data_IF_733617527615
#
_entry.id   IF_733617527615
#
_cell.length_a   1.000
_cell.length_b   1.000
_cell.length_c   1.000
_cell.angle_alpha   90.00
_cell.angle_beta   90.00
_cell.angle_gamma   90.00
#
_symmetry.space_group_name_H-M   'P 1'
#
loop_
_entity.id
_entity.type
_entity.pdbx_description
1 polymer ?
#
# COMPACT_ATOMS: atom_id res chain seq x y z
N UNK A 1 -3.26 -38.45 -50.27
CA UNK A 1 -3.61 -37.84 -49.28
C UNK A 1 -2.42 -38.04 -48.44
N UNK A 2 -1.27 -37.47 -48.14
CA UNK A 2 -0.06 -37.22 -47.16
C UNK A 2 -0.29 -36.52 -45.99
N UNK A 3 -0.72 -37.10 -44.73
CA UNK A 3 -0.95 -36.40 -43.69
C UNK A 3 0.91 -36.09 -43.07
N UNK A 4 0.59 -35.23 -43.16
CA UNK A 4 1.59 -33.87 -42.86
C UNK A 4 2.16 -34.06 -41.35
N UNK A 5 2.87 -34.89 -40.76
CA UNK A 5 3.10 -35.08 -39.07
C UNK A 5 3.38 -33.44 -38.77
N UNK A 6 2.80 -32.78 -37.85
CA UNK A 6 3.49 -31.61 -37.26
C UNK A 6 4.46 -32.20 -36.36
N UNK A 7 5.65 -31.96 -36.07
CA UNK A 7 6.50 -32.21 -35.16
C UNK A 7 6.39 -31.54 -33.91
N UNK A 8 5.34 -32.13 -32.96
CA UNK A 8 5.38 -31.05 -31.71
C UNK A 8 6.69 -31.09 -31.10
N UNK A 9 7.63 -29.84 -31.07
CA UNK A 9 8.49 -29.73 -31.06
C UNK A 9 8.33 -28.99 -29.35
N UNK A 10 8.94 -29.89 -27.90
CA UNK A 10 9.07 -29.87 -26.36
C UNK A 10 10.19 -28.79 -26.61
N UNK A 11 9.53 -27.78 -26.69
CA UNK A 11 10.59 -26.32 -26.40
C UNK A 11 11.14 -26.62 -24.65
N UNK A 12 12.23 -26.98 -24.56
CA UNK A 12 12.68 -27.02 -23.26
C UNK A 12 13.11 -25.93 -22.91
N UNK A 13 11.96 -25.41 -22.01
CA UNK A 13 11.80 -24.51 -20.89
C UNK A 13 13.25 -24.09 -20.50
N UNK A 14 14.11 -22.79 -20.63
CA UNK A 14 15.11 -23.26 -19.91
C UNK A 14 15.34 -22.07 -18.55
N UNK A 15 14.97 -22.77 -17.43
CA UNK A 15 14.66 -22.56 -15.99
C UNK A 15 15.37 -20.82 -16.00
N UNK A 16 16.72 -21.23 -15.85
CA UNK A 16 17.60 -19.84 -15.35
C UNK A 16 17.38 -18.46 -15.95
N UNK A 17 16.74 -18.48 -16.82
CA UNK A 17 16.48 -16.86 -17.52
C UNK A 17 14.81 -16.25 -17.21
N UNK A 18 14.10 -16.82 -16.82
CA UNK A 18 12.72 -16.92 -16.38
C UNK A 18 13.11 -16.27 -14.95
N UNK A 19 13.75 -17.02 -14.22
CA UNK A 19 15.04 -16.28 -12.84
C UNK A 19 15.52 -15.29 -12.99
N UNK A 20 16.24 -14.90 -14.22
CA UNK A 20 16.77 -13.99 -13.94
C UNK A 20 15.62 -12.25 -14.17
N UNK A 21 14.50 -12.28 -14.57
CA UNK A 21 13.97 -11.13 -14.68
C UNK A 21 12.86 -11.09 -13.62
N UNK A 22 12.52 -12.48 -13.12
CA UNK A 22 12.03 -12.78 -11.73
C UNK A 22 12.77 -12.10 -10.78
N UNK A 23 14.13 -12.41 -10.62
CA UNK A 23 14.94 -11.94 -9.74
C UNK A 23 15.00 -10.38 -9.45
N UNK A 24 14.98 -9.19 -10.67
CA UNK A 24 15.37 -8.22 -10.86
C UNK A 24 14.24 -7.59 -9.90
N UNK A 25 12.88 -7.99 -10.67
CA UNK A 25 11.66 -7.37 -9.95
C UNK A 25 11.42 -7.90 -8.80
N UNK A 26 11.25 -9.15 -8.19
CA UNK A 26 11.33 -9.48 -7.04
C UNK A 26 12.72 -8.10 -6.02
N UNK A 27 13.71 -8.21 -6.38
CA UNK A 27 14.49 -6.89 -6.04
C UNK A 27 14.13 -5.57 -5.62
N UNK A 28 13.88 -5.35 -7.30
CA UNK A 28 12.91 -4.21 -7.09
C UNK A 28 11.71 -3.99 -6.29
N UNK A 29 11.06 -4.66 -5.95
CA UNK A 29 10.30 -4.48 -5.23
C UNK A 29 10.62 -4.85 -3.96
N UNK A 30 11.94 -5.34 -3.44
CA UNK A 30 11.96 -5.41 -2.04
C UNK A 30 12.76 -4.12 -2.03
N UNK A 31 13.61 -3.30 -3.00
CA UNK A 31 14.58 -1.89 -2.35
C UNK A 31 12.89 -0.56 -2.33
N UNK A 32 12.37 -1.04 -3.55
CA UNK A 32 10.78 0.32 -3.68
C UNK A 32 10.29 0.12 -1.79
N UNK A 33 9.68 -1.01 -1.93
CA UNK A 33 9.03 -1.32 0.05
C UNK A 33 9.75 -0.80 0.71
N UNK A 34 10.70 -1.23 1.29
CA UNK A 34 11.99 -0.82 1.79
C UNK A 34 11.97 0.78 2.07
N UNK A 35 12.38 1.33 0.83
CA UNK A 35 12.11 2.96 0.72
C UNK A 35 10.77 3.51 1.12
N UNK A 36 10.24 3.08 0.41
CA UNK A 36 8.86 3.49 0.92
C UNK A 36 8.08 3.75 2.56
N UNK A 37 8.49 2.51 2.85
CA UNK A 37 8.64 1.86 4.79
C UNK A 37 9.40 3.49 5.64
N UNK A 38 10.53 3.27 4.85
CA UNK A 38 11.45 4.38 6.17
C UNK A 38 10.70 5.24 5.33
N UNK A 39 10.54 5.99 4.27
CA UNK A 39 9.92 6.97 3.98
C UNK A 39 8.78 7.57 4.62
N UNK A 40 7.74 6.78 4.72
CA UNK A 40 6.45 6.57 5.33
C UNK A 40 6.84 6.86 6.61
N UNK A 41 7.49 6.26 7.51
CA UNK A 41 7.82 6.30 8.95
C UNK A 41 8.10 7.82 9.17
N UNK A 42 9.29 8.58 8.50
CA UNK A 42 10.00 9.84 8.34
C UNK A 42 8.69 10.90 8.27
N UNK A 43 7.93 10.87 7.27
CA UNK A 43 7.33 11.46 6.88
C UNK A 43 5.99 11.73 8.13
N UNK A 44 5.06 10.40 8.35
CA UNK A 44 4.19 10.27 9.72
C UNK A 44 4.95 11.41 10.96
N UNK A 45 6.26 10.98 11.54
CA UNK A 45 7.26 12.19 12.60
C UNK A 45 6.88 13.70 12.09
N UNK A 46 7.42 14.10 10.72
CA UNK A 46 7.40 14.92 10.37
C UNK A 46 6.07 15.69 10.32
N UNK A 47 4.89 14.93 9.89
CA UNK A 47 3.05 15.64 10.27
C UNK A 47 2.97 15.25 11.96
N UNK A 48 3.68 14.10 12.66
CA UNK A 48 3.46 14.77 14.05
C UNK A 48 4.15 15.96 14.52
N UNK A 49 5.22 16.55 14.16
CA UNK A 49 6.04 17.56 14.25
C UNK A 49 5.18 18.88 13.86
N UNK A 50 4.77 18.98 13.25
CA UNK A 50 3.80 20.18 12.30
C UNK A 50 1.97 19.83 12.72
N UNK A 51 1.73 19.03 13.67
CA UNK A 51 0.56 19.11 14.32
C UNK A 51 -0.69 18.54 13.56
N UNK A 52 -0.25 17.79 12.24
CA UNK A 52 -0.94 17.94 11.00
C UNK A 52 -1.40 16.24 10.80
N UNK A 53 -0.71 15.60 11.87
CA UNK A 53 -0.92 14.17 11.93
C UNK A 53 -2.44 13.76 13.10
N UNK A 54 -3.55 13.41 11.96
CA UNK A 54 -4.61 13.20 12.66
C UNK A 54 -5.14 11.59 12.64
N UNK A 55 -4.27 11.08 11.62
CA UNK A 55 -4.76 9.66 11.64
C UNK A 55 -3.15 8.57 11.32
N UNK A 56 -3.03 7.61 11.98
CA UNK A 56 -1.97 7.17 12.00
C UNK A 56 -1.21 6.73 10.13
N UNK A 57 -2.65 6.03 9.74
CA UNK A 57 -2.46 5.96 8.29
C UNK A 57 -3.07 6.97 7.23
N UNK A 58 -1.72 7.35 6.64
CA UNK A 58 -1.58 8.74 6.18
C UNK A 58 -0.80 7.94 4.69
N UNK A 59 -1.79 8.82 3.24
CA UNK A 59 -1.02 8.37 2.33
C UNK A 59 0.45 9.58 1.82
N UNK A 60 1.23 8.85 1.61
CA UNK A 60 2.93 9.81 0.62
C UNK A 60 2.32 10.55 -0.33
N UNK A 61 1.05 10.24 -1.33
CA UNK A 61 1.03 11.25 -2.31
C UNK A 61 0.32 12.24 -2.25
N UNK A 62 -0.21 12.46 -1.07
CA UNK A 62 -1.20 13.98 -0.72
C UNK A 62 -0.85 14.65 0.63
N UNK A 63 -0.22 13.80 1.36
CA UNK A 63 -0.34 14.17 3.07
C UNK A 63 1.42 14.45 2.45
N UNK A 64 1.81 16.09 2.77
CA UNK A 64 3.61 16.53 3.03
C UNK A 64 3.62 17.76 3.95
N UNK A 65 4.66 17.60 4.27
CA UNK A 65 5.34 18.62 5.66
C UNK A 65 5.93 19.78 4.05
N UNK A 66 5.72 21.07 5.35
CA UNK A 66 6.22 22.09 4.61
C UNK A 66 7.86 22.71 4.81
N UNK A 67 7.90 21.76 6.22
CA UNK A 67 9.29 21.91 7.04
C UNK A 67 10.71 21.00 6.82
N UNK A 68 9.90 19.98 5.68
CA UNK A 68 10.71 19.12 5.42
C UNK A 68 11.14 18.94 3.98
N UNK A 69 12.07 19.21 3.00
CA UNK A 69 11.69 18.84 1.98
C UNK A 69 11.89 17.62 1.40
N UNK A 70 12.56 16.46 2.05
CA UNK A 70 12.59 15.55 2.01
C UNK A 70 11.48 14.80 2.38
N UNK A 71 10.46 15.73 2.83
CA UNK A 71 8.78 14.94 3.13
C UNK A 71 7.64 16.11 2.36
N UNK A 72 8.28 16.21 0.90
CA UNK A 72 7.85 17.99 0.62
C UNK A 72 6.67 17.23 -0.27
N UNK A 73 5.54 17.52 -1.06
CA UNK A 73 5.25 17.00 -2.15
C UNK A 73 5.73 16.31 -3.06
N UNK A 74 7.04 17.19 -3.47
CA UNK A 74 7.98 17.23 -4.99
C UNK A 74 8.57 15.93 -4.45
N UNK A 75 8.88 15.44 -3.29
CA UNK A 75 9.90 14.15 -3.12
C UNK A 75 8.92 13.15 -2.98
N UNK A 76 7.42 13.24 -3.00
CA UNK A 76 6.62 12.10 -2.86
C UNK A 76 6.22 11.77 -4.13
N UNK A 77 6.17 13.06 -4.92
CA UNK A 77 5.90 12.76 -6.60
C UNK A 77 6.79 11.63 -7.01
N UNK A 78 8.55 12.34 -6.70
CA UNK A 78 9.76 11.21 -7.19
C UNK A 78 9.94 10.09 -7.01
N UNK A 79 9.33 9.81 -5.42
CA UNK A 79 9.21 8.21 -5.00
C UNK A 79 8.02 8.06 -6.24
N UNK A 80 6.63 8.26 -6.40
CA UNK A 80 5.46 7.95 -7.10
C UNK A 80 6.44 7.11 -8.14
N UNK A 81 6.85 8.63 -9.24
CA UNK A 81 7.52 8.64 -10.55
C UNK A 81 8.33 7.67 -10.33
N UNK A 82 9.50 7.46 -9.82
CA UNK A 82 10.43 6.85 -9.61
C UNK A 82 10.14 5.47 -9.52
N UNK A 83 9.07 5.21 -8.51
CA UNK A 83 8.63 3.48 -8.56
C UNK A 83 8.01 3.18 -10.12
N UNK A 84 6.99 3.94 -10.37
CA UNK A 84 6.59 3.36 -11.95
C UNK A 84 7.74 3.41 -12.54
N UNK A 85 8.90 4.17 -12.86
CA UNK A 85 10.24 3.99 -14.35
C UNK A 85 10.48 2.77 -13.59
N UNK A 86 10.96 2.46 -12.33
CA UNK A 86 11.56 1.32 -11.89
C UNK A 86 11.06 -0.52 -12.58
N UNK A 87 9.79 0.45 -12.12
CA UNK A 87 8.53 -1.45 -12.64
C UNK A 87 8.40 -1.15 -13.96
N UNK A 88 8.57 -0.32 -14.50
CA UNK A 88 8.27 -0.62 -16.05
C UNK A 88 9.83 -0.59 -16.97
N UNK A 89 10.86 -0.28 -16.70
CA UNK A 89 12.32 -0.33 -16.73
C UNK A 89 12.61 -1.62 -16.32
N UNK A 90 12.01 -2.34 -15.43
CA UNK A 90 12.24 -4.14 -14.97
C UNK A 90 11.42 -4.47 -16.15
N UNK A 91 10.81 -4.22 -16.04
CA UNK A 91 9.86 -5.32 -17.05
C UNK A 91 10.33 -5.14 -18.79
N UNK A 92 11.14 -4.49 -19.06
CA UNK A 92 11.35 -3.71 -20.68
C UNK A 92 13.15 -3.85 -20.58
N UNK A 93 13.41 -4.55 -19.68
CA UNK A 93 14.86 -4.34 -19.29
C UNK A 93 15.90 -5.63 -19.72
N UNK A 94 15.12 -6.52 -20.43
CA UNK A 94 15.40 -7.76 -20.74
C UNK A 94 14.29 -8.42 -22.07
N UNK A 95 14.76 -8.29 -23.36
CA UNK A 95 13.36 -8.12 -24.00
C UNK A 95 13.73 -9.60 -24.76
N UNK A 96 12.98 -10.53 -25.38
CA UNK A 96 13.07 -11.40 -25.83
C UNK A 96 12.80 -11.71 -27.18
N UNK A 97 13.71 -11.80 -28.64
CA UNK A 97 13.95 -11.59 -29.54
C UNK A 97 13.79 -13.04 -30.63
N UNK A 98 12.72 -13.06 -31.35
CA UNK A 98 12.59 -15.04 -32.10
C UNK A 98 13.46 -13.92 -33.11
N UNK A 99 14.50 -14.83 -34.01
CA UNK A 99 15.32 -14.52 -35.02
C UNK A 99 14.86 -15.58 -35.86
N UNK A 100 14.78 -15.23 -36.96
CA UNK A 100 14.71 -16.05 -38.43
C UNK A 100 15.39 -17.62 -38.19
N UNK A 101 16.36 -17.82 -37.75
CA UNK A 101 16.94 -18.94 -37.33
C UNK A 101 17.19 -20.06 -36.25
N UNK A 102 15.52 -19.97 -35.79
CA UNK A 102 14.90 -20.63 -34.82
C UNK A 102 15.91 -20.31 -33.32
N UNK A 103 16.83 -19.35 -33.54
CA UNK A 103 17.67 -19.17 -32.22
C UNK A 103 16.83 -17.55 -31.29
N UNK A 104 16.14 -17.87 -30.24
CA UNK A 104 16.02 -16.79 -29.26
C UNK A 104 17.04 -16.44 -28.91
N UNK A 105 17.42 -14.72 -28.90
CA UNK A 105 18.41 -13.45 -28.88
C UNK A 105 17.66 -12.58 -27.77
N UNK A 106 18.29 -12.77 -26.37
CA UNK A 106 17.95 -11.68 -25.48
C UNK A 106 18.59 -10.30 -25.29
N UNK A 107 17.91 -9.47 -26.27
CA UNK A 107 18.10 -8.21 -26.04
C UNK A 107 18.66 -6.97 -24.49
N UNK A 108 19.00 -6.45 -23.98
CA UNK A 108 19.65 -5.76 -22.61
C UNK A 108 18.88 -4.91 -23.40
N UNK A 109 18.40 -3.59 -22.99
CA UNK A 109 18.06 -2.60 -23.18
C UNK A 109 19.10 -1.12 -22.49
N UNK A 110 20.07 -0.82 -23.34
CA UNK A 110 20.52 -0.08 -21.75
C UNK A 110 20.14 1.06 -21.28
N UNK A 111 19.10 1.29 -22.22
CA UNK A 111 18.40 2.96 -21.63
C UNK A 111 17.55 2.69 -21.10
N UNK A 112 16.80 1.67 -20.49
CA UNK A 112 16.13 0.95 -19.28
C UNK A 112 17.19 0.95 -18.60
N UNK A 113 18.36 0.07 -17.99
CA UNK A 113 19.36 0.35 -16.96
C UNK A 113 19.61 1.58 -16.63
N UNK A 114 20.04 2.34 -17.31
CA UNK A 114 19.56 3.79 -17.12
C UNK A 114 18.85 4.14 -16.29
N UNK A 115 18.07 4.67 -17.10
CA UNK A 115 16.51 4.85 -16.06
C UNK A 115 16.34 4.16 -14.92
N UNK A 116 16.23 2.96 -14.70
CA UNK A 116 16.28 2.27 -13.75
C UNK A 116 17.33 2.35 -12.56
N UNK A 117 18.59 2.56 -13.10
CA UNK A 117 19.16 3.52 -12.03
C UNK A 117 18.85 4.85 -11.51
N UNK A 118 19.07 5.63 -12.35
CA UNK A 118 18.38 7.17 -11.96
C UNK A 118 17.48 7.03 -11.02
N UNK A 119 16.06 6.75 -11.37
CA UNK A 119 15.04 6.26 -10.81
C UNK A 119 15.08 5.64 -8.91
N UNK A 120 16.57 4.55 -9.23
CA UNK A 120 16.22 3.89 -8.15
C UNK A 120 17.49 4.68 -6.90
N UNK A 121 18.20 5.92 -7.77
CA UNK A 121 19.58 6.77 -7.00
C UNK A 121 18.36 8.13 -6.87
N UNK A 122 17.78 8.26 -7.09
CA UNK A 122 16.89 9.36 -6.60
C UNK A 122 15.81 8.97 -5.34
N UNK A 123 15.11 7.66 -5.58
CA UNK A 123 14.33 7.28 -4.70
C UNK A 123 15.51 7.34 -2.65
N UNK A 124 16.55 6.41 -3.97
CA UNK A 124 17.65 6.50 -2.48
C UNK A 124 18.08 7.52 -1.84
N UNK A 125 18.10 8.66 -2.35
CA UNK A 125 18.43 10.07 -2.21
C UNK A 125 17.46 10.62 -1.59
N UNK A 126 16.24 10.54 -1.51
CA UNK A 126 14.84 10.91 -1.14
C UNK A 126 14.59 10.44 0.58
N UNK A 127 15.05 9.37 0.14
CA UNK A 127 14.92 8.65 1.32
C UNK A 127 15.64 8.53 2.57
N UNK A 128 17.49 8.66 1.74
CA UNK A 128 18.17 8.98 2.50
C UNK A 128 17.89 10.67 3.66
N UNK A 129 17.51 11.34 2.85
CA UNK A 129 17.43 12.84 3.30
C UNK A 129 16.54 12.94 4.37
N UNK A 130 15.01 11.68 4.33
CA UNK A 130 14.00 11.39 4.93
C UNK A 130 14.39 10.62 6.71
N UNK A 131 15.70 9.97 6.66
CA UNK A 131 16.13 9.22 7.99
C UNK A 131 16.37 10.01 8.97
N UNK A 132 16.90 11.12 9.01
CA UNK A 132 17.01 11.93 10.58
C UNK A 132 15.45 12.28 11.44
N UNK A 133 14.72 12.48 10.30
CA UNK A 133 13.18 12.38 10.55
C UNK A 133 12.53 10.92 10.97
N UNK A 134 12.72 9.91 10.66
CA UNK A 134 12.43 8.73 10.76
C UNK A 134 12.75 7.78 12.31
N UNK A 135 13.86 8.80 12.69
CA UNK A 135 14.85 8.36 13.54
C UNK A 135 14.48 9.31 15.27
N UNK A 136 13.70 10.37 14.87
CA UNK A 136 13.38 11.42 15.49
C UNK A 136 12.49 11.18 16.38
N UNK A 137 11.94 9.46 16.91
CA UNK A 137 10.72 9.69 17.73
C UNK A 137 10.17 10.98 18.62
N UNK A 138 8.85 11.72 18.20
CA UNK A 138 8.76 12.83 19.39
C UNK A 138 8.38 12.03 20.80
N UNK A 139 8.20 13.16 21.49
CA UNK A 139 7.50 13.09 22.86
C UNK A 139 6.14 13.35 22.54
N UNK A 140 5.17 12.09 22.45
CA UNK A 140 3.69 12.95 22.21
C UNK A 140 2.63 13.28 23.03
N UNK A 141 3.54 13.54 24.13
CA UNK A 141 2.87 13.70 25.86
C UNK A 141 2.38 15.11 25.63
N UNK A 142 3.21 15.92 25.03
CA UNK A 142 2.76 17.28 24.96
C UNK A 142 1.68 17.67 23.99
N UNK A 143 1.49 16.87 22.90
CA UNK A 143 0.72 16.83 22.05
C UNK A 143 -1.05 16.39 21.82
N UNK A 144 -1.37 15.39 22.21
CA UNK A 144 -1.83 14.56 22.54
C UNK A 144 -2.19 14.48 23.97
N UNK A 145 -3.62 15.36 24.46
CA UNK A 145 -3.85 15.05 25.43
C UNK A 145 -5.38 14.27 25.71
N UNK A 146 -5.43 13.80 26.92
CA UNK A 146 -6.26 12.65 26.94
C UNK A 146 -7.78 13.40 27.02
N UNK A 147 -8.69 13.33 26.86
CA UNK A 147 -10.31 14.68 27.02
C UNK A 147 -10.65 13.38 27.82
N UNK A 148 -10.93 13.43 29.18
CA UNK A 148 -12.03 12.89 30.04
C UNK A 148 -13.34 12.99 29.33
N UNK A 149 -14.35 11.78 29.90
CA UNK A 149 -15.61 11.94 29.93
C UNK A 149 -15.76 11.16 28.34
N UNK A 150 -14.99 10.66 27.73
CA UNK A 150 -14.68 10.17 26.19
C UNK A 150 -14.78 8.75 25.86
N UNK A 151 -14.64 8.03 27.40
CA UNK A 151 -14.20 6.42 27.05
C UNK A 151 -15.09 5.74 26.12
N UNK A 152 -16.44 6.21 25.63
CA UNK A 152 -17.37 5.69 24.60
C UNK A 152 -17.24 6.12 23.16
N UNK A 153 -16.84 7.19 23.15
CA UNK A 153 -16.83 7.83 21.91
C UNK A 153 -16.12 7.78 21.01
N UNK A 154 -16.74 7.27 19.61
CA UNK A 154 -16.12 7.18 18.20
C UNK A 154 -15.25 8.36 17.46
N UNK A 155 -14.73 7.60 16.79
CA UNK A 155 -14.23 8.86 15.82
C UNK A 155 -15.27 9.81 14.77
N UNK A 156 -16.23 9.25 15.09
CA UNK A 156 -17.27 9.79 14.21
C UNK A 156 -18.05 10.81 15.28
N UNK A 157 -17.68 11.03 16.30
CA UNK A 157 -17.75 11.90 17.22
C UNK A 157 -16.57 13.06 17.79
N UNK A 158 -15.57 12.72 17.62
CA UNK A 158 -13.85 13.52 18.16
C UNK A 158 -13.87 14.96 17.58
N UNK A 159 -15.26 15.76 17.33
CA UNK A 159 -14.98 17.48 17.19
C UNK A 159 -16.48 17.53 18.59
N UNK A 160 -17.15 16.62 18.80
CA UNK A 160 -18.61 16.73 19.35
C UNK A 160 -17.44 17.02 21.15
N UNK A 161 -18.25 17.46 22.15
CA UNK A 161 -18.11 17.86 23.41
C UNK A 161 -17.94 16.02 24.14
N UNK A 162 -17.56 16.45 25.41
CA UNK A 162 -17.52 15.19 26.49
C UNK A 162 -18.73 15.10 26.50
N UNK A 163 -19.20 13.76 27.10
CA UNK A 163 -20.72 13.26 26.49
C UNK A 163 -20.98 11.69 27.30
N UNK A 164 -21.48 11.63 28.33
CA UNK A 164 -21.95 10.31 28.57
C UNK A 164 -22.29 9.91 27.40
N UNK A 165 -21.73 8.77 27.29
CA UNK A 165 -22.38 7.65 26.21
C UNK A 165 -22.82 6.20 26.56
N UNK A 166 -23.67 5.99 25.63
CA UNK A 166 -24.63 4.00 25.60
C UNK A 166 -23.56 3.29 24.85
N UNK A 167 -23.00 2.60 25.24
CA UNK A 167 -22.42 1.44 24.03
C UNK A 167 -23.08 1.45 23.06
N UNK A 168 -22.59 1.41 21.76
CA UNK A 168 -23.28 1.42 20.38
C UNK A 168 -23.53 -0.20 20.12
N UNK A 169 -24.45 -1.22 19.58
CA UNK A 169 -24.29 -2.15 18.79
C UNK A 169 -23.30 -2.38 18.11
N UNK A 170 -23.67 -1.48 17.02
CA UNK A 170 -23.07 -1.53 15.96
C UNK A 170 -21.98 0.10 15.57
N UNK A 171 -20.64 0.14 15.20
CA UNK A 171 -19.85 1.01 14.92
C UNK A 171 -19.95 1.30 13.74
N UNK A 172 -20.07 2.74 13.15
CA UNK A 172 -20.06 3.35 11.96
C UNK A 172 -19.00 2.80 11.08
N UNK A 173 -19.22 2.30 9.44
CA UNK A 173 -18.33 1.61 8.62
C UNK A 173 -17.37 3.18 8.76
N UNK A 174 -15.98 2.54 7.89
CA UNK A 174 -14.80 3.64 7.30
C UNK A 174 -15.37 4.83 6.85
N UNK A 175 -15.91 4.19 5.53
CA UNK A 175 -16.81 5.35 4.88
C UNK A 175 -17.84 6.07 5.27
N UNK A 176 -18.36 6.13 6.32
CA UNK A 176 -19.35 6.85 6.91
C UNK A 176 -18.26 7.49 8.03
N UNK A 177 -17.29 7.13 8.58
CA UNK A 177 -16.56 7.65 9.80
C UNK A 177 -15.32 8.63 8.95
N UNK A 178 -14.72 8.47 8.47
CA UNK A 178 -13.72 8.61 7.37
C UNK A 178 -13.68 9.24 6.22
N UNK A 179 -14.01 10.53 6.32
CA UNK A 179 -14.83 11.38 5.18
C UNK A 179 -13.64 11.84 4.01
N UNK A 180 -12.17 11.69 4.43
CA UNK A 180 -10.68 12.11 3.67
C UNK A 180 -10.39 10.77 2.76
N UNK A 181 -11.42 9.51 3.36
CA UNK A 181 -11.08 8.10 2.77
C UNK A 181 -12.08 7.74 1.05
N UNK A 182 -12.87 8.88 0.92
CA UNK A 182 -13.93 8.53 0.44
C UNK A 182 -13.50 9.03 -1.20
N UNK A 183 -12.97 10.36 -1.41
CA UNK A 183 -12.01 10.12 -2.55
C UNK A 183 -10.62 9.05 -3.26
N UNK A 184 -10.11 8.62 -2.13
CA UNK A 184 -9.62 7.11 -2.51
C UNK A 184 -10.51 6.02 -3.14
N UNK A 185 -11.48 6.00 -2.48
CA UNK A 185 -12.10 4.77 -2.82
C UNK A 185 -12.99 5.17 -4.91
N UNK A 186 -13.05 6.55 -5.16
CA UNK A 186 -13.00 7.34 -6.40
C UNK A 186 -11.57 6.74 -6.45
N UNK A 187 -10.71 7.44 -6.70
CA UNK A 187 -9.26 7.04 -7.28
C UNK A 187 -9.31 5.27 -7.42
N UNK A 188 -9.42 4.49 -6.72
CA UNK A 188 -9.49 2.96 -6.56
C UNK A 188 -10.45 2.58 -8.00
N UNK A 189 -11.48 3.14 -8.04
CA UNK A 189 -12.28 2.57 -9.38
C UNK A 189 -12.13 3.41 -10.55
N UNK A 190 -11.82 4.70 -10.54
CA UNK A 190 -11.30 5.02 -11.50
C UNK A 190 -10.11 4.46 -12.39
N UNK A 191 -8.90 4.34 -10.94
CA UNK A 191 -7.93 3.44 -11.13
C UNK A 191 -7.90 1.97 -11.97
N UNK A 192 -9.15 1.57 -12.01
CA UNK A 192 -9.40 -0.05 -12.24
C UNK A 192 -9.69 0.20 -13.83
N UNK A 193 -10.42 1.46 -13.78
CA UNK A 193 -10.94 1.89 -15.46
C UNK A 193 -9.89 2.73 -16.24
N UNK A 194 -8.75 3.30 -15.92
CA UNK A 194 -7.67 3.92 -16.69
C UNK A 194 -6.71 2.12 -16.27
N UNK A 195 -6.45 1.03 -15.72
CA UNK A 195 -6.06 -0.26 -16.06
C UNK A 195 -6.44 -0.71 -17.01
N UNK A 196 -7.73 -1.08 -17.48
CA UNK A 196 -8.80 -1.05 -18.43
C UNK A 196 -8.75 -1.00 -19.35
N UNK A 197 -8.87 0.38 -19.57
CA UNK A 197 -8.50 1.47 -20.90
C UNK A 197 -7.21 1.25 -21.38
N UNK A 198 -5.91 1.05 -20.24
CA UNK A 198 -4.41 1.09 -20.98
C UNK A 198 -4.54 -0.41 -21.91
N UNK A 199 -5.07 -1.38 -21.26
CA UNK A 199 -5.17 -2.64 -22.13
C UNK A 199 -5.96 -2.40 -23.48
N UNK A 200 -6.84 -1.64 -23.19
CA UNK A 200 -7.45 -1.23 -24.52
C UNK A 200 -6.89 -0.41 -25.87
N UNK A 201 -6.09 0.66 -25.28
CA UNK A 201 -5.10 1.45 -26.09
C UNK A 201 -3.91 0.24 -26.73
N UNK A 202 -3.35 -0.38 -25.72
CA UNK A 202 -1.98 -1.10 -26.56
C UNK A 202 -3.19 -2.13 -27.01
N UNK A 203 -3.84 -2.87 -26.82
CA UNK A 203 -4.78 -3.43 -28.19
C UNK A 203 -4.83 -2.95 -29.32
N UNK A 204 -5.52 -1.80 -29.62
CA UNK A 204 -5.87 -0.80 -30.19
C UNK A 204 -4.51 -0.26 -31.26
N UNK A 205 -3.17 0.38 -30.18
CA UNK A 205 -1.99 0.49 -30.59
C UNK A 205 -1.21 -1.18 -31.41
N UNK A 206 -1.82 -2.21 -31.00
CA UNK A 206 -1.15 -3.91 -31.82
C UNK A 206 -1.74 -4.01 -33.05
N UNK A 207 -2.96 -3.24 -33.05
CA UNK A 207 -4.36 -3.53 -33.92
C UNK A 207 -3.81 -2.69 -35.41
N UNK A 208 -3.52 -1.92 -34.70
CA UNK A 208 -2.93 -0.63 -35.77
C UNK A 208 -1.80 -0.77 -36.46
N UNK A 209 -0.87 -1.14 -35.60
CA UNK A 209 0.62 -1.35 -36.25
C UNK A 209 0.55 -2.76 -37.14
N UNK A 210 -0.75 -3.54 -37.53
CA UNK A 210 -1.10 -4.52 -38.18
C UNK A 210 0.15 -5.41 -39.01
N UNK A 211 1.11 -4.88 -39.81
CA UNK A 211 2.13 -5.23 -40.19
C UNK A 211 4.10 -4.52 -39.63
N UNK A 212 3.81 -3.00 -39.61
CA UNK A 212 4.89 -2.37 -38.92
C UNK A 212 5.81 -2.51 -37.68
N UNK A 213 5.28 -3.39 -36.46
CA UNK A 213 5.07 -3.56 -35.68
C UNK A 213 6.21 -4.96 -35.16
N UNK A 214 5.55 -5.56 -36.15
CA UNK A 214 6.15 -7.29 -36.64
C UNK A 214 7.73 -6.87 -37.05
N UNK A 215 7.81 -5.67 -37.67
CA UNK A 215 9.13 -4.78 -38.36
C UNK A 215 9.34 -4.15 -37.47
N UNK A 216 9.86 -3.86 -36.32
CA UNK A 216 10.69 -3.30 -35.41
C UNK A 216 11.43 -4.21 -35.70
N UNK A 217 12.62 -4.12 -36.84
CA UNK A 217 13.44 -5.04 -37.06
C UNK A 217 14.66 -4.09 -35.57
N UNK A 218 14.70 -4.97 -34.52
CA UNK A 218 15.38 -4.99 -33.97
C UNK A 218 17.05 -5.73 -34.45
N UNK A 219 17.40 -4.71 -35.02
CA UNK A 219 19.09 -4.63 -35.64
C UNK A 219 19.70 -4.45 -34.57
N UNK A 220 18.83 -3.48 -33.67
CA UNK A 220 19.60 -3.19 -32.26
C UNK A 220 20.16 -4.34 -31.34
N UNK A 221 20.93 -4.97 -31.86
CA UNK A 221 22.34 -5.57 -30.53
C UNK A 221 23.20 -4.26 -30.78
N UNK A 222 24.10 -3.81 -29.76
CA UNK A 222 25.32 -3.36 -30.08
C UNK A 222 26.40 -3.82 -31.04
N UNK A 223 25.85 -2.86 -32.50
CA UNK A 223 27.42 -3.69 -33.05
C UNK A 223 28.46 -3.50 -32.60
N UNK A 224 28.63 -4.29 -32.71
CA UNK A 224 30.10 -4.41 -31.54
C UNK A 224 31.65 -3.45 -32.69
N UNK A 225 31.06 -3.51 -34.06
CA UNK A 225 32.06 -2.78 -34.48
C UNK A 225 31.62 -1.41 -35.10
N UNK A 226 30.44 -0.88 -34.57
CA UNK A 226 30.58 0.27 -34.44
C UNK A 226 29.87 0.94 -33.64
N UNK A 227 29.80 0.62 -32.69
CA UNK A 227 29.60 1.18 -30.69
C UNK A 227 28.22 2.60 -31.00
N UNK A 228 27.41 1.96 -32.22
CA UNK A 228 26.08 2.99 -32.23
C UNK A 228 25.14 2.27 -31.47
N UNK A 229 23.95 3.24 -30.66
CA UNK A 229 22.78 2.98 -30.48
C UNK A 229 21.79 2.87 -31.52
N UNK A 230 20.86 1.84 -31.60
CA UNK A 230 20.42 1.36 -33.08
C UNK A 230 18.82 1.25 -33.29
N UNK A 231 18.42 1.38 -31.40
CA UNK A 231 16.95 2.20 -31.30
C UNK A 231 16.91 3.59 -31.25
N UNK A 232 15.97 4.01 -32.16
CA UNK A 232 15.89 5.37 -32.68
C UNK A 232 15.35 6.31 -31.05
N UNK A 233 15.63 6.78 -30.68
CA UNK A 233 15.05 7.60 -29.16
C UNK A 233 13.73 7.39 -29.01
N UNK A 234 13.20 7.82 -30.46
CA UNK A 234 11.52 7.72 -30.32
C UNK A 234 11.01 6.08 -30.21
N UNK A 235 11.53 5.31 -30.54
CA UNK A 235 11.03 3.59 -30.55
C UNK A 235 11.04 3.30 -29.33
N UNK A 236 12.64 3.83 -28.32
CA UNK A 236 13.06 3.60 -26.99
C UNK A 236 11.47 4.20 -26.10
N UNK A 237 11.63 5.11 -26.56
CA UNK A 237 9.90 6.62 -25.80
C UNK A 237 8.29 5.62 -26.20
N UNK A 238 8.54 5.13 -27.00
CA UNK A 238 7.29 4.76 -27.36
C UNK A 238 6.95 3.32 -26.40
N UNK A 239 8.45 2.45 -26.50
CA UNK A 239 7.94 1.07 -26.08
C UNK A 239 8.03 1.35 -24.09
N UNK A 240 8.60 2.59 -23.92
CA UNK A 240 8.82 2.60 -22.81
C UNK A 240 7.60 3.42 -22.11
N UNK A 241 6.73 4.13 -22.74
CA UNK A 241 5.70 4.93 -22.85
C UNK A 241 4.48 3.54 -22.54
N UNK A 242 4.20 2.94 -23.68
CA UNK A 242 3.56 1.68 -23.48
C UNK A 242 3.88 0.74 -21.95
N UNK A 243 5.23 0.32 -21.77
CA UNK A 243 4.94 0.14 -20.94
C UNK A 243 4.68 0.46 -19.14
N UNK A 244 5.31 1.95 -18.96
CA UNK A 244 4.98 3.06 -18.08
C UNK A 244 3.44 3.07 -17.91
N UNK A 245 2.77 3.03 -19.12
CA UNK A 245 1.08 4.12 -18.99
C UNK A 245 0.46 2.65 -18.35
N UNK A 246 0.58 1.53 -18.27
CA UNK A 246 -0.50 0.51 -17.41
C UNK A 246 0.23 0.29 -16.11
N UNK A 247 1.24 0.93 -15.77
CA UNK A 247 2.00 0.61 -14.18
C UNK A 247 1.87 1.94 -13.10
N UNK A 248 1.62 3.45 -14.13
CA UNK A 248 0.73 4.36 -13.50
C UNK A 248 -0.35 4.16 -12.93
N UNK A 249 -1.65 3.73 -13.54
CA UNK A 249 -2.96 3.38 -12.40
C UNK A 249 -2.47 2.17 -11.37
N UNK A 250 -1.75 1.46 -11.87
CA UNK A 250 -1.63 0.26 -11.00
C UNK A 250 -0.63 0.62 -9.45
N UNK A 251 0.50 1.38 -9.43
CA UNK A 251 0.74 2.35 -8.65
C UNK A 251 -0.27 2.70 -8.16
N UNK A 252 -0.83 4.19 -8.36
CA UNK A 252 -2.13 4.73 -7.87
C UNK A 252 -3.10 4.04 -7.52
N UNK A 253 -3.49 2.53 -7.96
CA UNK A 253 -4.57 1.97 -7.10
C UNK A 253 -4.03 1.04 -6.40
N UNK A 254 -2.69 0.88 -6.45
CA UNK A 254 -1.96 -0.40 -5.22
C UNK A 254 -1.51 0.98 -3.91
N UNK A 255 -1.40 2.07 -3.82
CA UNK A 255 -1.00 3.36 -3.14
C UNK A 255 -2.53 3.04 -2.44
N UNK A 256 -3.70 3.42 -2.64
CA UNK A 256 -4.85 3.97 -2.60
C UNK A 256 -5.23 2.71 -1.53
N UNK A 257 -5.56 1.18 -2.26
CA UNK A 257 -5.61 0.06 -1.26
C UNK A 257 -4.39 0.07 0.24
N UNK A 258 -3.47 0.50 -0.09
CA UNK A 258 -2.25 -0.08 1.31
C UNK A 258 -3.16 0.91 2.41
N UNK A 259 -3.44 2.53 1.83
CA UNK A 259 -4.17 2.89 3.13
C UNK A 259 -5.41 2.87 3.57
N UNK A 260 -6.18 2.03 2.90
CA UNK A 260 -7.52 1.10 3.57
C UNK A 260 -7.16 0.38 4.26
N UNK A 261 -6.14 -0.64 3.76
CA UNK A 261 -5.85 -2.08 4.42
C UNK A 261 -5.16 -1.26 5.66
N UNK A 262 -4.48 0.03 5.80
CA UNK A 262 -3.64 0.53 7.21
C UNK A 262 -4.64 1.10 8.06
N UNK A 263 -5.77 1.20 7.59
CA UNK A 263 -6.88 1.91 8.52
C UNK A 263 -7.75 0.54 8.50
N UNK A 264 -8.22 -0.33 7.83
CA UNK A 264 -8.66 -1.65 8.89
C UNK A 264 -7.91 -2.42 10.02
N UNK A 265 -6.46 -2.52 9.25
CA UNK A 265 -5.70 -2.93 10.05
C UNK A 265 -5.21 -2.23 11.38
N UNK A 266 -5.21 -1.16 11.68
CA UNK A 266 -5.31 -0.26 12.82
C UNK A 266 -6.26 -0.68 13.48
N UNK A 267 -7.86 -0.58 13.20
CA UNK A 267 -9.39 -0.74 13.99
C UNK A 267 -9.04 -2.37 14.15
N UNK A 268 -8.68 -3.00 13.60
CA UNK A 268 -8.45 -4.82 13.80
C UNK A 268 -7.61 -4.68 15.14
N UNK A 269 -6.90 -4.19 15.41
CA UNK A 269 -5.38 -4.15 16.47
C UNK A 269 -6.13 -3.55 17.74
N UNK A 270 -6.74 -2.63 17.38
CA UNK A 270 -7.70 -1.46 18.58
C UNK A 270 -8.66 -3.19 18.95
N UNK A 271 -9.26 -3.69 18.21
CA UNK A 271 -10.39 -4.49 18.20
C UNK A 271 -10.03 -5.95 19.43
N UNK A 272 -8.27 -5.97 19.15
CA UNK A 272 -8.02 -7.36 19.53
C UNK A 272 -8.19 -6.67 21.11
N UNK A 273 -8.03 -5.72 21.74
CA UNK A 273 -8.22 -5.60 23.38
C UNK A 273 -9.29 -5.70 23.97
N UNK A 274 -10.46 -5.55 23.19
CA UNK A 274 -11.43 -6.38 23.46
C UNK A 274 -11.29 -7.69 23.89
N UNK A 275 -10.61 -8.76 23.16
CA UNK A 275 -10.65 -9.90 23.50
C UNK A 275 -10.16 -10.42 24.29
N UNK A 276 -10.21 -11.99 25.00
CA UNK A 276 -9.45 -12.74 25.62
C UNK A 276 -8.15 -13.16 25.89
N UNK A 277 -7.25 -12.40 24.58
CA UNK A 277 -5.83 -12.51 24.20
C UNK A 277 -4.96 -10.55 24.46
N UNK A 278 -5.89 -10.05 24.59
CA UNK A 278 -5.81 -8.55 24.93
C UNK A 278 -4.92 -8.69 23.04
N UNK A 279 -4.24 -7.17 23.40
CA UNK A 279 -2.81 -6.45 22.47
C UNK A 279 -1.65 -6.76 23.02
N UNK A 280 -0.78 -7.00 22.67
CA UNK A 280 0.66 -6.30 23.36
C UNK A 280 1.16 -6.04 22.10
N UNK A 281 2.33 -4.63 22.41
CA UNK A 281 3.27 -3.84 21.78
C UNK A 281 4.33 -4.93 21.22
N UNK A 282 3.74 -6.02 20.53
CA UNK A 282 5.18 -6.68 19.39
C UNK A 282 6.39 -5.81 19.45
N UNK A 283 7.53 -5.79 19.98
CA UNK A 283 9.00 -5.12 19.89
C UNK A 283 8.57 -4.45 18.55
N UNK A 284 9.09 -3.44 18.07
CA UNK A 284 9.00 -2.97 16.60
C UNK A 284 10.08 -3.11 16.03
N UNK A 285 10.53 -4.42 15.89
CA UNK A 285 11.82 -4.90 14.87
C UNK A 285 11.00 -4.56 13.34
N UNK A 286 11.73 -3.17 12.72
CA UNK A 286 11.38 -3.42 11.68
C UNK A 286 11.05 -4.45 10.53
N UNK A 287 11.97 -5.12 10.63
CA UNK A 287 11.93 -6.20 9.56
C UNK A 287 10.59 -7.26 9.88
N UNK A 288 10.74 -7.70 11.28
CA UNK A 288 9.46 -8.54 11.66
C UNK A 288 7.74 -7.98 11.48
N UNK A 289 7.62 -6.46 11.69
CA UNK A 289 6.71 -5.44 11.13
C UNK A 289 6.08 -5.75 9.78
N UNK A 290 7.32 -5.53 9.11
CA UNK A 290 6.76 -5.96 7.55
C UNK A 290 6.61 -7.21 7.39
N UNK A 291 7.19 -8.34 7.98
CA UNK A 291 7.10 -9.51 7.88
C UNK A 291 5.91 -10.15 8.19
N UNK A 292 5.32 -9.62 8.99
CA UNK A 292 3.57 -10.13 9.70
C UNK A 292 2.56 -9.02 9.62
N UNK A 293 3.01 -7.71 8.64
CA UNK A 293 1.94 -6.98 8.50
C UNK A 293 1.04 -7.94 7.56
N UNK A 294 -0.28 -8.47 8.26
CA UNK A 294 -1.46 -8.97 8.00
C UNK A 294 -1.91 -8.97 6.58
N UNK A 295 -1.67 -7.98 5.79
CA UNK A 295 -1.61 -8.05 4.29
C UNK A 295 -1.05 -9.36 3.25
N UNK A 296 -0.21 -10.54 3.82
CA UNK A 296 0.44 -11.41 3.45
C UNK A 296 -1.11 -12.03 2.76
N UNK A 297 -2.19 -12.21 3.32
CA UNK A 297 -3.28 -12.60 2.26
C UNK A 297 -3.94 -11.70 0.72
N UNK A 298 -3.92 -10.61 1.19
CA UNK A 298 -4.23 -9.77 -0.25
C UNK A 298 -2.76 -9.58 -1.18
N UNK A 299 -1.87 -9.52 -0.09
CA UNK A 299 -0.35 -9.33 -0.97
C UNK A 299 0.44 -10.95 -1.98
N UNK A 300 0.01 -11.76 -0.78
CA UNK A 300 -0.16 -13.00 -1.62
C UNK A 300 -0.80 -13.61 -2.46
N UNK A 301 -1.17 -12.98 -3.37
CA UNK A 301 -2.42 -13.26 -4.62
C UNK A 301 -1.69 -14.01 -5.61
N UNK A 302 -0.96 -15.61 -5.60
CA UNK A 302 -0.20 -15.93 -6.37
C UNK A 302 -0.65 -15.84 -8.04
N UNK A 303 -0.38 -14.84 -8.49
CA UNK A 303 -0.43 -14.38 -10.00
C UNK A 303 -0.92 -12.83 -10.42
N UNK A 304 -0.77 -12.09 -9.70
CA UNK A 304 -0.88 -10.46 -9.72
C UNK A 304 0.46 -10.14 -10.31
N UNK A 305 1.72 -10.28 -9.54
CA UNK A 305 2.87 -10.23 -10.34
C UNK A 305 3.06 -11.70 -11.05
N UNK A 306 2.70 -12.60 -11.00
CA UNK A 306 3.35 -13.80 -12.17
C UNK A 306 2.04 -13.77 -13.50
N UNK A 307 1.14 -12.81 -13.21
CA UNK A 307 0.09 -12.85 -14.82
C UNK A 307 1.89 -11.48 -15.77
N UNK A 308 2.54 -10.94 -15.04
CA UNK A 308 3.40 -10.37 -16.05
C UNK A 308 4.52 -11.14 -15.98
N UNK A 309 4.61 -12.62 -15.99
CA UNK A 309 5.82 -13.49 -16.41
C UNK A 309 5.40 -14.49 -17.51
N UNK A 310 4.49 -14.13 -18.29
CA UNK A 310 4.69 -14.68 -19.41
C UNK A 310 5.41 -14.20 -20.80
N UNK A 311 6.78 -14.31 -21.24
CA UNK A 311 7.58 -13.76 -22.40
C UNK A 311 7.20 -13.33 -23.86
N UNK A 312 5.16 -13.13 -23.88
CA UNK A 312 5.00 -13.37 -25.05
C UNK A 312 4.84 -11.31 -24.84
N UNK A 313 4.86 -10.54 -25.71
CA UNK A 313 4.75 -9.07 -25.94
C UNK A 313 3.41 -9.05 -25.15
N UNK A 314 3.60 -7.95 -24.18
CA UNK A 314 2.40 -7.61 -23.25
C UNK A 314 1.07 -8.02 -23.86
N UNK A 315 0.47 -9.33 -23.72
CA UNK A 315 -0.68 -9.77 -24.35
C UNK A 315 -1.70 -9.05 -23.96
N UNK A 316 -2.35 -8.40 -24.90
CA UNK A 316 -3.72 -7.85 -23.90
C UNK A 316 -4.15 -8.12 -22.76
N UNK A 317 -4.53 -10.13 -23.14
CA UNK A 317 -4.90 -10.62 -22.21
C UNK A 317 -4.43 -10.83 -20.69
N UNK A 318 -3.21 -10.19 -20.47
CA UNK A 318 -2.33 -10.11 -19.62
C UNK A 318 -2.39 -8.90 -18.90
N UNK A 319 -2.69 -7.70 -20.08
CA UNK A 319 -3.53 -6.69 -18.99
C UNK A 319 -4.58 -6.62 -18.99
N UNK A 320 -5.65 -7.08 -19.52
CA UNK A 320 -6.89 -7.21 -18.77
C UNK A 320 -7.28 -7.97 -18.03
N UNK A 321 -6.62 -9.26 -17.83
CA UNK A 321 -6.37 -9.91 -16.71
C UNK A 321 -5.52 -9.03 -15.24
N UNK A 322 -5.01 -8.20 -15.59
CA UNK A 322 -4.47 -7.47 -14.14
C UNK A 322 -5.17 -6.62 -14.19
N UNK A 323 -6.09 -6.03 -15.05
CA UNK A 323 -7.42 -5.08 -14.81
C UNK A 323 -8.62 -5.90 -13.88
N UNK A 324 -8.37 -6.84 -14.29
CA UNK A 324 -9.78 -7.87 -13.30
C UNK A 324 -9.51 -7.85 -12.56
N UNK A 325 -8.80 -8.32 -11.87
CA UNK A 325 -7.78 -8.14 -10.81
C UNK A 325 -7.64 -7.22 -10.20
N UNK A 326 -7.58 -6.14 -10.33
CA UNK A 326 -7.88 -4.51 -9.64
C UNK A 326 -9.27 -4.35 -9.51
N UNK A 327 -9.91 -5.29 -10.18
CA UNK A 327 -11.74 -4.77 -10.03
C UNK A 327 -12.38 -5.59 -8.89
N UNK A 328 -11.78 -6.96 -8.67
CA UNK A 328 -12.17 -7.85 -7.63
C UNK A 328 -11.29 -6.93 -6.44
N UNK A 329 -9.84 -7.04 -6.55
CA UNK A 329 -9.31 -5.88 -5.23
C UNK A 329 -9.93 -4.86 -5.13
N UNK A 330 -10.98 -3.90 -5.68
CA UNK A 330 -11.20 -3.12 -5.39
C UNK A 330 -12.86 -3.06 -4.89
N UNK A 331 -13.54 -4.23 -5.40
CA UNK A 331 -15.06 -4.64 -5.06
C UNK A 331 -14.14 -5.23 -3.28
N UNK A 332 -13.39 -5.97 -3.19
CA UNK A 332 -13.04 -6.55 -2.00
C UNK A 332 -12.61 -5.55 -0.81
N UNK A 333 -11.97 -4.53 -1.19
CA UNK A 333 -11.45 -3.17 -0.40
C UNK A 333 -13.05 -2.43 0.21
N UNK A 334 -13.38 -2.23 -1.60
CA UNK A 334 -14.96 -1.66 -1.15
C UNK A 334 -15.42 -1.91 0.19
N UNK A 335 -15.76 -3.48 -0.09
CA UNK A 335 -16.57 -4.17 0.93
C UNK A 335 -16.24 -3.88 2.38
N UNK A 336 -14.94 -4.26 2.42
CA UNK A 336 -14.53 -3.98 3.78
C UNK A 336 -14.64 -2.97 4.13
N UNK A 337 -14.68 -1.69 3.25
CA UNK A 337 -14.83 -0.14 3.81
C UNK A 337 -16.54 0.04 4.18
N UNK A 338 -17.56 -0.78 3.55
CA UNK A 338 -18.88 -0.46 4.03
C UNK A 338 -19.28 -1.56 5.38
N UNK A 339 -18.80 -2.64 5.47
CA UNK A 339 -18.59 -3.19 6.27
C UNK A 339 -18.87 -2.28 8.17
N UNK A 340 -20.06 -2.68 8.28
CA UNK A 340 -19.80 -2.04 9.98
C UNK A 340 -19.74 -3.15 10.75
N UNK A 341 -18.58 -2.52 11.61
CA UNK A 341 -18.33 -3.60 12.95
C UNK A 341 -18.86 -3.67 14.06
N UNK A 342 -19.27 -5.00 14.38
CA UNK A 342 -20.11 -5.24 15.81
C UNK A 342 -19.46 -4.89 16.66
N UNK A 343 -20.16 -4.29 17.47
CA UNK A 343 -19.73 -4.61 19.44
C UNK A 343 -19.24 -3.22 19.97
N UNK A 344 -19.51 -3.25 21.33
CA UNK A 344 -19.71 -2.01 22.17
C UNK A 344 -18.23 -0.98 22.28
N UNK A 345 -17.13 -1.63 21.49
CA UNK A 345 -15.81 -0.84 21.42
C UNK A 345 -15.89 0.11 20.39
N UNK A 346 -15.57 1.29 20.61
CA UNK A 346 -15.70 2.67 19.61
C UNK A 346 -14.93 2.23 18.42
N UNK A 347 -15.13 3.01 17.31
CA UNK A 347 -14.11 2.57 16.31
C UNK A 347 -13.60 3.85 16.46
N UNK A 348 -11.87 3.56 15.57
CA UNK A 348 -11.02 4.23 16.10
C UNK A 348 -10.43 4.57 14.11
N UNK A 349 -10.16 3.57 13.78
CA UNK A 349 -9.49 3.45 12.18
C UNK A 349 -8.66 4.28 12.14
N UNK A 350 -7.39 4.45 13.58
CA UNK A 350 -6.35 4.70 13.09
C UNK A 350 -6.07 6.18 13.70
N UNK A 351 -7.66 6.72 14.28
CA UNK A 351 -7.60 8.20 14.65
C UNK A 351 -6.98 8.53 15.77
N UNK A 352 -5.85 9.43 15.70
CA UNK A 352 -4.05 8.91 17.27
C UNK A 352 -5.35 10.05 18.28
N UNK A 353 -5.95 10.90 17.94
CA UNK A 353 -6.98 11.95 19.30
C UNK A 353 -7.76 10.59 19.96
N UNK A 354 -8.85 9.91 19.36
CA UNK A 354 -9.54 9.30 19.53
C UNK A 354 -9.59 7.79 20.47
N UNK A 355 -7.92 7.17 19.88
CA UNK A 355 -7.52 5.96 20.67
C UNK A 355 -6.73 6.92 22.14
N UNK A 356 -6.08 8.31 21.92
CA UNK A 356 -5.77 8.52 23.46
C UNK A 356 -6.70 9.31 24.01
N UNK A 357 -8.15 9.41 24.00
CA UNK A 357 -9.27 9.55 24.43
C UNK A 357 -9.98 7.73 24.81
N UNK A 358 -9.29 7.18 24.82
CA UNK A 358 -9.80 5.25 24.88
C UNK A 358 -8.90 5.04 25.55
N UNK A 359 -7.53 5.34 25.60
CA UNK A 359 -6.51 4.57 26.44
C UNK A 359 -6.38 5.60 27.77
N UNK A 360 -6.78 4.84 28.55
CA UNK A 360 -6.65 5.79 30.49
C UNK A 360 -4.97 5.36 30.82
N UNK A 361 -4.78 4.31 30.59
CA UNK A 361 -3.34 3.42 31.03
C UNK A 361 -2.63 2.81 30.05
N UNK A 362 -1.64 3.48 29.85
CA UNK A 362 -0.51 3.65 28.72
C UNK A 362 0.73 2.32 29.49
N UNK A 363 1.07 1.32 28.35
CA UNK A 363 2.20 0.87 28.97
C UNK A 363 3.71 1.19 29.13
N UNK A 364 3.98 0.79 30.25
CA UNK A 364 5.17 1.71 30.69
C UNK A 364 6.66 0.43 29.72
N UNK A 365 6.58 -0.30 29.63
CA UNK A 365 7.24 -1.08 28.86
C UNK A 365 6.49 -2.01 27.53
N UNK A 366 7.06 -2.16 26.60
CA UNK A 366 6.40 -2.83 25.67
C UNK A 366 6.05 -4.07 25.10
N UNK A 367 6.06 -4.73 26.89
CA UNK A 367 6.13 -6.45 26.81
C UNK A 367 4.49 -6.71 27.49
N UNK A 368 3.94 -5.04 27.81
CA UNK A 368 2.85 -5.52 28.57
C UNK A 368 1.16 -6.10 27.55
N UNK A 369 0.66 -6.09 27.84
CA UNK A 369 -1.14 -6.94 27.26
C UNK A 369 -1.30 -5.97 27.51
N UNK A 370 -2.44 -5.56 26.59
CA UNK A 370 -3.26 -4.16 27.03
C UNK A 370 -4.73 -4.87 26.82
N UNK A 371 -5.77 -5.11 27.59
CA UNK A 371 -6.73 -5.41 27.30
C UNK A 371 -8.06 -4.45 27.83
N UNK A 372 -8.74 -4.11 26.85
CA UNK A 372 -10.28 -2.95 27.04
C UNK A 372 -11.53 -3.29 27.55
N UNK A 373 -11.84 -3.13 28.28
CA UNK A 373 -13.22 -2.92 28.78
C UNK A 373 -13.90 -2.35 29.77
N UNK A 374 -14.96 -2.89 30.54
CA UNK A 374 -15.56 -2.42 31.61
C UNK A 374 -14.53 -2.35 32.99
N UNK A 375 -14.50 -1.09 33.56
CA UNK A 375 -14.13 -0.76 35.03
C UNK A 375 -15.13 -0.04 35.30
N UNK A 376 -15.08 -0.59 36.64
CA UNK A 376 -16.32 -0.47 37.56
C UNK A 376 -15.35 1.08 38.52
N UNK A 377 -16.86 1.90 39.09
CA UNK A 377 -16.41 3.35 40.02
C UNK A 377 -15.68 4.29 39.14
N UNK A 378 -16.30 4.93 38.18
CA UNK A 378 -15.98 5.78 37.64
C UNK A 378 -16.50 7.27 38.35
N UNK A 379 -15.30 8.00 38.57
CA UNK A 379 -16.20 9.71 39.03
C UNK A 379 -17.30 10.26 38.02
N UNK A 380 -18.09 10.37 37.86
CA UNK A 380 -19.35 10.81 37.41
C UNK A 380 -18.84 12.45 37.19
N UNK A 381 -19.63 12.68 35.75
CA UNK A 381 -18.89 14.23 35.70
C UNK A 381 -20.26 15.21 36.74
N UNK A 382 -21.35 14.16 36.95
CA UNK A 382 -22.05 14.86 38.23
C UNK A 382 -22.31 13.78 39.57
N UNK A 383 -22.34 14.43 40.68
CA UNK A 383 -22.57 13.21 42.09
C UNK A 383 -23.96 12.69 42.04
N UNK A 384 -24.71 12.91 41.06
CA UNK A 384 -26.38 12.42 41.33
C UNK A 384 -26.27 11.11 40.56
N UNK A 385 -25.16 10.73 39.37
CA UNK A 385 -25.51 9.52 38.73
C UNK A 385 -24.45 8.66 38.54
N UNK A 386 -24.50 7.27 38.87
CA UNK A 386 -23.07 6.46 39.14
C UNK A 386 -22.70 6.40 37.87
N UNK A 387 -22.10 6.82 36.61
CA UNK A 387 -21.60 6.82 35.66
C UNK A 387 -20.00 5.47 35.46
N UNK A 388 -20.65 4.68 34.92
CA UNK A 388 -19.44 3.50 35.01
C UNK A 388 -17.89 3.98 33.76
N UNK A 389 -16.85 3.63 33.80
CA UNK A 389 -15.87 3.95 32.65
C UNK A 389 -15.46 2.65 32.38
N UNK A 390 -14.95 3.27 30.84
CA UNK A 390 -14.06 2.32 30.16
C UNK A 390 -12.60 2.25 29.50
N UNK A 391 -11.29 1.79 30.01
CA UNK A 391 -10.00 1.89 29.90
C UNK A 391 -9.92 0.67 29.20
N UNK A 392 -8.11 1.05 29.25
CA UNK A 392 -7.62 -0.33 29.32
C UNK A 392 -6.75 -0.92 30.85
N UNK A 393 -6.51 -1.66 30.61
CA UNK A 393 -6.01 -2.29 32.01
C UNK A 393 -4.78 -2.94 31.52
N UNK A 394 -3.56 -2.70 31.93
CA UNK A 394 -2.37 -3.47 31.62
C UNK A 394 -2.00 -4.34 32.57
N UNK A 395 -1.46 -5.95 31.86
CA UNK A 395 -0.93 -7.09 32.54
C UNK A 395 -1.93 -7.84 33.41
N UNK A 396 -3.15 -7.78 33.41
CA UNK A 396 -3.93 -8.22 34.32
C UNK A 396 -4.82 -9.23 33.35
N UNK A 397 -5.87 -9.99 34.37
CA UNK A 397 -6.84 -10.21 33.09
C UNK A 397 -7.62 -10.08 32.19
N UNK A 398 -8.77 -10.61 30.80
CA UNK A 398 -9.24 -10.33 30.89
C UNK A 398 -10.34 -8.60 31.23
N UNK A 399 -10.74 -7.58 31.01
CA UNK A 399 -11.20 -6.61 31.79
C UNK A 399 -13.01 -7.56 31.50
N UNK A 400 -13.75 -7.38 32.19
CA UNK A 400 -15.70 -7.38 31.77
C UNK A 400 -15.78 -6.81 30.64
N UNK A 401 -16.68 -7.79 29.94
CA UNK A 401 -17.15 -7.05 28.73
C UNK A 401 -17.97 -5.90 28.82
N UNK A 402 -18.71 -4.65 28.32
CA UNK A 402 -18.89 -3.26 28.42
C UNK A 402 -20.39 -3.64 28.31
N UNK A 403 -20.75 -3.04 29.05
CA UNK A 403 -22.51 -3.68 29.88
C UNK A 403 -23.19 -2.51 28.70
N UNK A 404 -23.93 -2.92 27.89
CA UNK A 404 -24.52 -2.40 26.80
C UNK A 404 -25.84 -1.22 27.38
N UNK A 405 -26.32 -1.74 28.61
CA UNK A 405 -27.27 -0.52 29.20
C UNK A 405 -27.04 0.25 30.12
N UNK A 406 -26.02 0.52 30.32
CA UNK A 406 -25.27 1.59 31.24
C UNK A 406 -24.71 2.51 30.62
N UNK A 407 -24.55 3.50 31.40
CA UNK A 407 -23.96 4.86 30.76
C UNK A 407 -22.34 5.13 31.44
N UNK A 408 -21.56 5.51 30.24
CA UNK A 408 -20.05 5.64 30.34
C UNK A 408 -19.77 7.01 30.29
N UNK A 409 -18.52 7.51 30.72
CA UNK A 409 -17.86 8.75 30.79
C UNK A 409 -16.27 8.62 31.10
#
# INVERSE_FOLDING_TARGET
MSTSQVPLLHKKICPSRYGLKAAITVVTTVCIKSMAHVHNISLRWALFHEGKLRFNSNLRLVQHCRNSPANSWIANLVCFLGAVVCYSAAAVMVLECETVKDRTMYVTLPQTLIAYALAMLAQVVVTALALPSAYRAPDARNRLVRRDGRCLMGVERHSDPSEPTRPKRWQPSIFRTHKDLRPWMYILYIGVLAAVGSGGIVLAVLRHSGDDVASIDFDGTLDPETGKSLLPDLAFSKLFAIAAGPQMPLALLLHASERLVNCIRDEATWRKMAHKRGTRRESANPLVSADRSTCKEVESIPGLDQAYFRPYIVTSIDVFAVGGACACLAVFLSSLAFWPRKGPQPATYGHLQTIVDLIDEWPKHGDETMYWGHKAGGTGWKETEPVNHAGVLLSGPPLEPIRKDELYS
#
